data_IF_363799911297
#
_entry.id   IF_363799911297
#
_cell.length_a   1.000
_cell.length_b   1.000
_cell.length_c   1.000
_cell.angle_alpha   90.00
_cell.angle_beta   90.00
_cell.angle_gamma   90.00
#
_symmetry.space_group_name_H-M   'P 1'
#
loop_
_entity.id
_entity.type
_entity.pdbx_description
1 polymer ?
#
# COMPACT_ATOMS: atom_id res chain seq x y z
N UNK A 1 -13.74 -2.50 -7.96
CA UNK A 1 -12.57 -3.70 -8.40
C UNK A 1 -13.55 -4.35 -9.63
N UNK A 2 -13.18 -4.85 -10.41
CA UNK A 2 -13.83 -5.08 -11.99
C UNK A 2 -13.51 -7.16 -11.74
N UNK A 3 -14.43 -7.92 -11.60
CA UNK A 3 -14.59 -9.30 -11.18
C UNK A 3 -13.64 -9.80 -11.74
N UNK A 4 -13.34 -9.47 -13.08
CA UNK A 4 -11.88 -10.42 -13.42
C UNK A 4 -10.72 -9.95 -13.25
N UNK A 5 -10.51 -8.94 -12.39
CA UNK A 5 -9.49 -8.55 -11.77
C UNK A 5 -8.84 -8.93 -10.87
N UNK A 6 -7.10 -9.64 -11.01
CA UNK A 6 -6.61 -10.16 -10.18
C UNK A 6 -5.50 -9.53 -9.56
N UNK A 7 -5.27 -9.93 -8.45
CA UNK A 7 -3.96 -9.45 -6.99
C UNK A 7 -2.87 -9.89 -8.07
N UNK A 8 -1.92 -8.79 -7.87
CA UNK A 8 -0.54 -8.94 -8.77
C UNK A 8 0.66 -8.82 -7.49
N UNK A 9 0.34 -8.42 -6.72
CA UNK A 9 1.12 -7.78 -5.11
C UNK A 9 0.37 -7.44 -3.98
N UNK A 10 0.56 -7.68 -3.41
CA UNK A 10 0.27 -7.15 -1.78
C UNK A 10 0.80 -6.87 -0.54
N UNK A 11 0.79 -5.72 0.15
CA UNK A 11 1.35 -5.31 1.18
C UNK A 11 1.33 -4.74 2.44
N UNK A 12 1.30 -5.76 3.42
CA UNK A 12 0.41 -5.15 4.81
C UNK A 12 1.63 -4.51 5.64
N UNK A 13 1.30 -3.92 6.70
CA UNK A 13 1.54 -3.28 7.59
C UNK A 13 2.61 -1.76 7.00
N UNK A 14 1.24 -1.35 5.91
CA UNK A 14 1.80 -0.20 4.95
C UNK A 14 1.36 1.38 6.03
N UNK A 15 2.29 1.71 6.72
CA UNK A 15 1.72 2.81 7.01
C UNK A 15 1.87 4.00 6.48
N UNK A 16 0.60 4.43 6.01
CA UNK A 16 0.38 5.52 5.06
C UNK A 16 0.28 6.62 5.86
N UNK A 17 0.77 8.10 5.53
CA UNK A 17 1.09 9.79 6.02
C UNK A 17 0.58 10.18 5.07
N UNK A 18 -0.40 11.67 4.58
CA UNK A 18 -0.55 12.80 3.81
C UNK A 18 0.69 13.40 4.49
N UNK A 19 1.19 14.20 3.07
CA UNK A 19 2.16 15.31 3.02
C UNK A 19 1.45 16.49 2.75
N UNK A 20 0.31 16.51 3.40
CA UNK A 20 -0.33 18.10 3.66
C UNK A 20 0.62 18.81 5.13
N UNK A 21 0.54 20.07 4.91
CA UNK A 21 1.31 20.79 5.73
C UNK A 21 0.74 20.92 7.48
N UNK A 22 -0.94 20.17 7.52
CA UNK A 22 -1.55 20.24 8.99
C UNK A 22 -2.13 18.42 9.30
N UNK A 23 -1.36 17.77 8.50
CA UNK A 23 -1.77 15.91 8.67
C UNK A 23 -1.09 15.56 10.30
N UNK A 24 -2.17 15.30 11.33
CA UNK A 24 -1.73 14.86 12.26
C UNK A 24 -1.56 13.37 12.07
N UNK A 25 -1.00 12.56 11.89
CA UNK A 25 -0.92 10.99 12.07
C UNK A 25 -0.75 10.44 11.09
N UNK A 26 -0.70 8.75 11.08
CA UNK A 26 -1.10 7.92 9.28
C UNK A 26 -2.22 7.06 10.06
N UNK A 27 -2.21 6.00 8.67
CA UNK A 27 -2.97 4.84 8.77
C UNK A 27 -2.07 3.38 8.77
N UNK A 28 -2.39 2.63 9.85
CA UNK A 28 -1.74 1.28 8.81
C UNK A 28 -2.55 0.94 8.04
N UNK A 29 -2.47 0.16 6.76
CA UNK A 29 -3.27 -0.49 6.17
C UNK A 29 -2.61 -1.55 5.23
N UNK A 30 -2.97 -2.27 4.12
CA UNK A 30 -2.04 -2.90 2.96
C UNK A 30 -2.87 -2.14 1.90
N UNK A 31 -1.67 -1.92 0.93
CA UNK A 31 -1.53 -1.82 -0.22
C UNK A 31 -1.65 -3.07 -1.32
N UNK A 32 -2.81 -3.29 -1.93
CA UNK A 32 -3.05 -3.74 -3.15
C UNK A 32 -2.90 -3.77 -4.54
N UNK A 33 -1.93 -4.20 -5.09
CA UNK A 33 -1.84 -4.11 -6.58
C UNK A 33 -2.22 -5.23 -7.17
N UNK A 34 -3.50 -5.15 -8.09
CA UNK A 34 -4.12 -5.64 -9.27
C UNK A 34 -3.72 -5.23 -10.31
N UNK A 35 -4.08 -5.91 -11.57
CA UNK A 35 -3.71 -5.93 -13.20
C UNK A 35 -4.49 -4.13 -13.34
N UNK A 36 -5.40 -3.77 -12.86
CA UNK A 36 -5.95 -2.15 -13.03
C UNK A 36 -6.10 -1.49 -12.09
N UNK A 37 -6.20 -1.84 -11.10
CA UNK A 37 -6.02 -0.43 -9.80
C UNK A 37 -4.97 -0.39 -8.72
N UNK A 38 -4.81 0.34 -7.90
CA UNK A 38 -4.05 0.77 -6.85
C UNK A 38 -5.04 0.61 -5.80
N UNK A 39 -4.79 0.34 -4.88
CA UNK A 39 -5.77 -0.16 -3.35
C UNK A 39 -5.58 0.20 -2.23
N UNK A 40 -5.67 1.45 -1.25
CA UNK A 40 -5.60 0.87 -0.37
C UNK A 40 -6.22 0.81 0.51
N UNK A 41 -6.05 -0.34 1.80
CA UNK A 41 -7.00 -1.00 2.32
C UNK A 41 -6.48 -0.84 4.09
N UNK A 42 -7.32 0.31 4.61
CA UNK A 42 -7.19 0.49 5.93
C UNK A 42 -8.22 -0.26 7.19
N UNK A 43 -9.40 -0.70 6.41
CA UNK A 43 -10.45 -1.40 7.06
C UNK A 43 -10.54 -2.07 6.47
N UNK A 44 -10.58 -3.70 7.11
CA UNK A 44 -10.30 -5.23 6.29
C UNK A 44 -10.90 -6.10 7.47
N UNK A 45 -11.59 -7.04 7.02
CA UNK A 45 -12.05 -8.15 7.04
C UNK A 45 -11.32 -9.36 7.70
N UNK A 46 -9.89 -9.28 6.84
CA UNK A 46 -9.08 -10.13 7.43
C UNK A 46 -8.70 -10.27 8.77
N UNK A 47 -8.77 -12.01 8.62
CA UNK A 47 -8.43 -12.57 10.32
C UNK A 47 -7.27 -11.87 10.98
N UNK A 48 -7.35 -11.46 12.83
CA UNK A 48 -6.13 -10.79 13.25
C UNK A 48 -5.13 -11.99 13.09
N UNK A 49 -5.01 -13.45 13.23
CA UNK A 49 -4.54 -14.12 12.88
C UNK A 49 -3.56 -14.46 11.67
N UNK A 50 -4.23 -14.36 10.82
CA UNK A 50 -3.82 -14.18 9.47
C UNK A 50 -3.07 -13.19 9.39
N UNK A 51 -3.41 -11.55 9.73
CA UNK A 51 -2.20 -10.45 9.58
C UNK A 51 -1.36 -10.88 10.31
N UNK A 52 -1.26 -11.08 11.34
CA UNK A 52 -0.09 -11.50 11.59
C UNK A 52 1.21 -12.29 11.46
N UNK A 53 0.25 -13.64 10.45
CA UNK A 53 1.35 -14.83 10.08
C UNK A 53 2.05 -13.54 9.06
N UNK A 54 1.37 -13.23 8.02
CA UNK A 54 1.78 -12.51 7.05
C UNK A 54 2.39 -11.74 7.27
N UNK A 55 2.36 -10.64 8.02
CA UNK A 55 3.60 -9.54 8.62
C UNK A 55 4.88 -10.31 8.98
N UNK A 56 5.00 -11.35 9.65
CA UNK A 56 6.22 -12.41 9.77
C UNK A 56 7.38 -12.73 8.66
N UNK A 57 6.13 -13.24 8.18
CA UNK A 57 6.30 -13.85 6.68
C UNK A 57 7.28 -12.98 5.74
N UNK A 58 6.01 -11.78 5.39
CA UNK A 58 6.93 -10.64 4.93
C UNK A 58 7.92 -10.00 5.02
N UNK A 59 8.00 -9.95 6.06
CA UNK A 59 9.45 -9.00 7.31
C UNK A 59 10.42 -9.94 6.45
N UNK A 60 10.60 -11.69 6.89
CA UNK A 60 11.65 -12.43 6.21
C UNK A 60 11.48 -12.24 5.00
N UNK A 61 10.75 -12.34 4.36
CA UNK A 61 10.87 -12.00 3.02
C UNK A 61 11.60 -11.13 1.91
N UNK A 62 11.26 -9.96 2.70
CA UNK A 62 11.81 -8.61 2.84
C UNK A 62 13.19 -8.24 3.18
N UNK A 63 13.63 -8.83 4.16
CA UNK A 63 15.17 -9.67 4.25
C UNK A 63 16.04 -10.06 3.48
N UNK A 64 14.99 -11.51 2.73
CA UNK A 64 15.79 -12.06 1.80
C UNK A 64 16.08 -11.45 0.37
N UNK A 65 14.82 -10.92 0.00
CA UNK A 65 14.68 -9.98 -1.09
C UNK A 65 13.87 -8.73 -1.00
N UNK A 66 14.41 -7.99 -1.34
CA UNK A 66 13.93 -6.32 -1.06
C UNK A 66 12.48 -6.25 -1.89
N UNK A 67 12.32 -7.46 -3.20
CA UNK A 67 11.18 -7.23 -3.80
C UNK A 67 10.28 -7.32 -3.35
N UNK A 68 9.37 -6.12 -4.03
CA UNK A 68 8.11 -5.13 -2.94
C UNK A 68 6.89 -6.41 -4.18
N UNK A 69 7.02 -6.68 -5.15
CA UNK A 69 5.64 -7.67 -6.44
C UNK A 69 6.00 -9.41 -5.50
N UNK A 70 5.33 -9.20 -4.31
CA UNK A 70 4.65 -10.38 -3.54
C UNK A 70 3.45 -10.78 -3.22
N UNK A 71 2.93 -11.83 -3.26
CA UNK A 71 1.45 -12.34 -3.21
C UNK A 71 1.45 -13.18 -1.72
N UNK A 72 0.94 -12.52 -0.68
CA UNK A 72 0.21 -13.38 0.16
C UNK A 72 -0.60 -14.65 0.00
N UNK A 73 -0.62 -15.78 0.94
CA UNK A 73 -1.78 -17.04 0.87
C UNK A 73 -3.25 -16.34 2.04
N UNK A 74 -4.18 -16.71 1.35
CA UNK A 74 -4.96 -16.36 2.19
C UNK A 74 -6.24 -15.19 2.39
N UNK A 75 -5.68 -14.14 1.62
CA UNK A 75 -6.36 -13.14 1.15
C UNK A 75 -6.68 -12.79 -0.45
N UNK A 76 -7.45 -13.07 -1.12
CA UNK A 76 -7.44 -13.24 -2.56
C UNK A 76 -8.75 -11.93 -3.03
N UNK A 77 -8.79 -12.14 -3.91
CA UNK A 77 -9.99 -11.24 -5.05
C UNK A 77 -11.08 -10.74 -4.37
N UNK A 78 -11.69 -11.93 -3.64
CA UNK A 78 -12.98 -12.07 -3.39
C UNK A 78 -13.06 -11.47 -1.63
N UNK A 79 -12.17 -11.76 -1.05
CA UNK A 79 -11.63 -10.44 0.18
C UNK A 79 -11.86 -9.26 0.24
N UNK A 80 -10.71 -9.02 -1.19
CA UNK A 80 -10.25 -7.41 -1.62
C UNK A 80 -11.91 -6.77 -2.06
N UNK A 81 -12.44 -7.81 -3.00
CA UNK A 81 -13.75 -6.93 -3.72
C UNK A 81 -15.12 -6.42 -2.25
N UNK A 82 -14.74 -7.44 -1.26
CA UNK A 82 -15.33 -7.07 0.15
C UNK A 82 -15.02 -6.20 0.80
N UNK A 83 -13.60 -5.78 0.75
CA UNK A 83 -13.14 -5.17 1.45
C UNK A 83 -12.87 -3.47 0.65
N UNK A 84 -13.17 -3.36 -0.42
CA UNK A 84 -13.09 -2.05 -1.08
C UNK A 84 -14.55 -1.57 -1.12
N UNK A 85 -15.54 -2.56 -0.80
CA UNK A 85 -16.92 -1.89 -0.88
C UNK A 85 -17.23 -0.97 0.34
N UNK A 86 -15.82 -0.70 1.43
CA UNK A 86 -16.26 0.44 2.47
C UNK A 86 -15.38 1.42 1.80
N UNK A 87 -16.16 2.46 1.97
CA UNK A 87 -15.55 3.82 1.90
C UNK A 87 -14.31 4.46 2.18
N UNK A 88 -14.00 4.01 3.24
CA UNK A 88 -12.70 4.09 4.09
C UNK A 88 -11.53 4.11 3.22
N UNK A 89 -11.56 2.56 2.65
CA UNK A 89 -10.90 2.38 1.49
C UNK A 89 -10.70 2.99 0.34
N UNK A 90 -9.66 2.49 -0.04
CA UNK A 90 -9.31 3.41 -1.66
C UNK A 90 -8.74 3.05 -2.36
N UNK A 91 -9.83 3.06 -3.47
CA UNK A 91 -9.45 2.09 -4.97
C UNK A 91 -8.94 3.50 -5.93
N UNK A 92 -7.45 3.04 -6.75
CA UNK A 92 -7.92 4.02 -7.60
C UNK A 92 -7.60 3.53 -8.94
N UNK A 93 -7.65 3.93 -10.28
CA UNK A 93 -7.14 3.42 -11.66
C UNK A 93 -6.30 4.18 -11.54
N UNK A 94 -5.22 3.08 -12.23
CA UNK A 94 -3.65 3.77 -12.91
C UNK A 94 -3.63 5.28 -13.08
N UNK A 95 -4.62 5.37 -14.71
CA UNK A 95 -4.98 6.26 -14.92
C UNK A 95 -4.93 7.71 -13.85
N UNK A 96 -5.90 7.73 -12.98
CA UNK A 96 -6.19 8.49 -11.62
C UNK A 96 -4.76 9.00 -11.14
N UNK A 97 -3.98 8.23 -10.86
CA UNK A 97 -2.44 8.36 -10.32
C UNK A 97 -1.81 9.60 -11.29
N UNK A 98 -1.83 10.72 -10.31
CA UNK A 98 -1.21 11.87 -11.37
C UNK A 98 0.55 11.66 -11.21
N UNK A 99 1.22 10.99 -9.97
CA UNK A 99 2.74 10.86 -9.91
C UNK A 99 2.55 9.51 -8.65
N UNK A 100 3.60 8.73 -8.70
CA UNK A 100 3.84 7.53 -8.75
C UNK A 100 5.90 7.47 -8.38
N UNK A 101 5.93 7.25 -7.30
CA UNK A 101 7.39 7.58 -7.10
C UNK A 101 8.00 6.70 -6.19
N UNK A 102 9.17 6.77 -6.04
CA UNK A 102 9.85 6.37 -4.56
C UNK A 102 11.18 7.06 -4.31
N UNK A 103 11.26 6.77 -2.68
CA UNK A 103 12.65 7.93 -2.01
C UNK A 103 13.24 6.74 -1.41
N UNK A 104 14.07 6.78 -0.96
CA UNK A 104 15.17 5.50 0.09
C UNK A 104 15.79 6.79 1.34
N UNK A 105 15.00 6.73 2.30
CA UNK A 105 15.72 7.42 3.09
C UNK A 105 16.45 6.67 4.25
N UNK A 106 17.32 6.98 5.36
CA UNK A 106 18.02 6.30 6.44
C UNK A 106 17.37 5.87 7.12
N UNK A 107 15.93 5.95 7.08
CA UNK A 107 14.64 5.05 8.06
C UNK A 107 14.42 4.18 7.17
N UNK A 108 14.18 4.14 6.22
CA UNK A 108 13.44 3.33 5.28
C UNK A 108 13.16 3.51 3.92
N UNK A 109 12.42 2.91 2.90
CA UNK A 109 12.05 2.75 1.35
C UNK A 109 10.62 3.45 1.56
N UNK A 110 10.78 4.59 1.15
CA UNK A 110 9.13 5.25 0.90
C UNK A 110 8.51 4.97 -0.55
N UNK A 111 7.41 4.89 -0.94
CA UNK A 111 6.57 5.05 -1.82
C UNK A 111 5.77 6.30 -1.66
N UNK A 112 5.87 7.43 -2.82
CA UNK A 112 4.92 8.56 -2.81
C UNK A 112 3.84 8.28 -3.81
N UNK A 113 2.74 8.85 -3.79
CA UNK A 113 1.78 8.69 -4.73
C UNK A 113 0.75 10.21 -4.53
N UNK A 114 0.49 10.37 -5.77
CA UNK A 114 -0.06 11.52 -5.86
C UNK A 114 -1.30 11.31 -7.03
N UNK A 115 -2.67 11.71 -6.47
CA UNK A 115 -3.87 11.47 -7.18
C UNK A 115 -4.42 12.53 -6.86
N UNK A 116 -5.78 12.72 -7.85
CA UNK A 116 -6.93 13.97 -7.72
C UNK A 116 -8.12 13.12 -7.47
N UNK A 117 -8.81 13.04 -5.84
CA UNK A 117 -9.65 13.07 -5.67
C UNK A 117 -11.08 14.32 -4.80
N UNK A 118 -11.90 13.61 -5.58
CA UNK A 118 -13.28 14.97 -5.61
C UNK A 118 -12.94 16.00 -5.56
N UNK A 119 -12.10 16.53 -7.08
CA UNK A 119 -11.27 17.46 -7.32
C UNK A 119 -10.21 18.14 -6.47
N UNK A 120 -9.37 17.31 -5.56
CA UNK A 120 -8.42 17.75 -4.45
C UNK A 120 -7.69 16.86 -5.30
N UNK A 121 -6.14 17.40 -4.92
CA UNK A 121 -4.83 16.65 -5.27
C UNK A 121 -4.80 16.02 -3.94
N UNK A 122 -4.54 14.66 -3.99
CA UNK A 122 -3.90 13.53 -2.42
C UNK A 122 -2.59 13.62 -2.96
N UNK A 123 -1.68 14.05 -1.57
CA UNK A 123 -0.72 13.44 -1.76
C UNK A 123 -0.30 12.73 -0.74
N UNK A 124 0.01 11.04 -0.61
CA UNK A 124 0.68 10.37 0.09
C UNK A 124 1.89 10.13 0.43
N UNK A 125 2.42 9.14 1.28
CA UNK A 125 3.77 8.21 1.34
C UNK A 125 3.03 7.08 2.45
N UNK A 126 4.46 6.10 1.88
CA UNK A 126 3.78 4.68 2.18
C UNK A 126 4.87 4.51 2.24
N UNK A 127 4.91 4.33 3.73
CA UNK A 127 6.08 3.20 3.71
C UNK A 127 5.87 1.68 4.93
N UNK A 128 6.72 0.65 4.94
CA UNK A 128 6.56 -0.69 5.55
C UNK A 128 6.83 -0.60 6.97
N UNK A 129 5.79 -0.59 7.78
CA UNK A 129 6.02 -0.52 9.58
C UNK A 129 6.42 -2.17 10.01
N UNK A 130 7.98 -1.96 10.38
CA UNK A 130 8.29 -3.10 11.13
C UNK A 130 8.20 -3.72 12.29
N UNK A 131 8.11 -2.24 13.53
CA UNK A 131 7.91 -2.10 14.68
C UNK A 131 6.90 -1.07 15.13
N UNK A 132 6.25 -1.01 16.10
CA UNK A 132 5.73 -0.18 16.67
C UNK A 132 5.17 0.16 17.92
N UNK A 133 5.01 1.60 18.72
CA UNK A 133 4.89 1.88 19.87
C UNK A 133 3.24 1.34 19.85
N UNK A 134 2.97 2.08 21.29
CA UNK A 134 1.27 1.41 21.01
C UNK A 134 0.51 2.56 22.15
N UNK A 135 1.40 3.22 22.90
CA UNK A 135 0.92 4.68 23.81
C UNK A 135 2.19 5.98 23.64
N UNK A 136 1.73 6.97 23.30
CA UNK A 136 0.07 7.31 23.92
C UNK A 136 -0.83 7.19 22.87
N UNK A 137 -0.04 6.57 21.72
CA UNK A 137 -0.93 6.21 20.47
C UNK A 137 -0.28 5.18 19.38
N UNK A 138 -1.07 4.76 18.78
CA UNK A 138 -0.15 3.43 17.84
C UNK A 138 0.76 4.08 16.53
N UNK A 139 1.88 4.14 17.12
CA UNK A 139 2.81 4.52 15.75
C UNK A 139 3.97 3.55 15.23
N UNK A 140 4.24 3.75 13.99
CA UNK A 140 5.51 2.57 14.01
C UNK A 140 7.00 3.78 14.63
N UNK A 141 7.71 2.73 14.88
CA UNK A 141 8.89 3.06 15.47
C UNK A 141 10.24 2.53 14.43
N UNK A 142 10.11 1.64 13.69
CA UNK A 142 10.92 1.31 12.27
C UNK A 142 10.62 0.92 11.18
N UNK A 143 10.93 1.16 10.16
CA UNK A 143 10.24 0.57 9.04
C UNK A 143 11.33 -0.21 7.92
N UNK A 144 11.09 -0.48 7.28
CA UNK A 144 11.66 -1.65 6.05
C UNK A 144 12.73 -0.97 4.86
N UNK A 145 13.58 -1.14 4.21
CA UNK A 145 14.19 -0.91 3.24
C UNK A 145 13.58 -1.85 2.28
N UNK A 146 13.19 -1.74 1.59
CA UNK A 146 12.00 -2.00 0.01
C UNK A 146 12.61 -2.18 -0.94
N UNK A 147 12.68 -2.97 -1.92
CA UNK A 147 12.94 -2.15 -3.28
C UNK A 147 11.36 -1.87 -4.15
N UNK A 148 10.82 -0.93 -3.89
CA UNK A 148 9.38 -0.56 -4.86
C UNK A 148 9.57 -0.26 -6.29
N UNK A 149 10.54 -0.13 -6.84
CA UNK A 149 11.03 -0.10 -9.01
C UNK A 149 10.01 -0.92 -9.28
N UNK A 150 9.95 -2.12 -8.99
CA UNK A 150 9.40 -2.69 -9.73
C UNK A 150 7.51 -2.95 -9.61
N UNK A 151 7.41 -2.30 -8.41
CA UNK A 151 5.32 -2.13 -8.02
C UNK A 151 5.71 -0.93 -8.84
N UNK A 152 6.56 0.29 -8.65
CA UNK A 152 6.05 1.88 -9.14
C UNK A 152 6.31 1.46 -11.51
N UNK A 153 6.91 0.49 -11.62
CA UNK A 153 7.37 0.14 -12.99
C UNK A 153 5.91 0.00 -13.60
N UNK A 154 5.35 -0.94 -12.83
CA UNK A 154 3.99 -2.07 -13.16
C UNK A 154 2.71 -1.30 -13.01
N UNK A 155 3.24 -0.45 -12.54
CA UNK A 155 2.05 1.05 -12.66
C UNK A 155 1.86 1.75 -14.24
N UNK A 156 3.01 2.73 -14.35
CA UNK A 156 3.58 2.91 -14.92
C UNK A 156 3.53 2.49 -16.04
N UNK A 157 3.94 1.21 -16.82
CA UNK A 157 3.69 0.60 -17.77
C UNK A 157 2.30 0.45 -18.52
N UNK A 158 0.99 0.14 -17.10
CA UNK A 158 -0.62 0.30 -17.82
C UNK A 158 -0.70 1.50 -17.78
N UNK A 159 -0.76 2.56 -17.20
CA UNK A 159 -1.15 3.98 -17.06
C UNK A 159 -1.30 4.38 -18.77
N UNK A 160 -2.59 4.73 -19.07
CA UNK A 160 -2.65 5.08 -20.67
C UNK A 160 -1.86 6.65 -20.98
N UNK A 161 -1.06 6.90 -21.15
CA UNK A 161 -0.21 8.65 -20.95
C UNK A 161 -0.84 8.75 -22.42
N UNK A 162 -2.06 9.62 -22.21
CA UNK A 162 -2.59 10.58 -23.43
C UNK A 162 -1.11 11.70 -23.69
N UNK A 163 -0.94 11.46 -25.08
CA UNK A 163 0.37 11.64 -26.06
C UNK A 163 -0.09 13.11 -25.99
#
# INVERSE_FOLDING_TARGET
MQPDEKIQAHIVSIWRESKKFLSIGGKEGMLVLTDKHLMFIHKTEAKMKWWKAITQRQVINFIRSKNTMIRHDGYDEEDLMNDVEDKRNTELSFDDISEIGFEEKTWGSVLQLEYEKDGKKEKFQYSIAQDWVKYPAKEPTKYMKVDWAPFVQYIKDRQKFTK
#
